data_IF_170809675199
#
_entry.id   IF_170809675199
#
_cell.length_a   1.000
_cell.length_b   1.000
_cell.length_c   1.000
_cell.angle_alpha   90.00
_cell.angle_beta   90.00
_cell.angle_gamma   90.00
#
_symmetry.space_group_name_H-M   'P 1'
#
loop_
_entity.id
_entity.type
_entity.pdbx_description
1 polymer ?
#
# COMPACT_ATOMS: atom_id res chain seq x y z
N UNK A 1 -11.00 -8.92 -5.20
CA UNK A 1 -10.75 -7.93 -4.59
C UNK A 1 -9.52 -7.38 -5.57
N UNK A 2 -9.48 -7.46 -6.53
CA UNK A 2 -8.48 -7.28 -8.01
C UNK A 2 -9.55 -5.91 -8.42
N UNK A 3 -10.75 -6.46 -8.45
CA UNK A 3 -11.75 -5.26 -9.25
C UNK A 3 -11.91 -4.16 -8.13
N UNK A 4 -11.80 -4.73 -6.57
CA UNK A 4 -12.27 -3.74 -6.02
C UNK A 4 -10.82 -2.37 -5.88
N UNK A 5 -9.77 -2.89 -5.99
CA UNK A 5 -8.60 -2.07 -5.97
C UNK A 5 -8.04 -1.71 -7.39
N UNK A 6 -8.89 -2.01 -8.50
CA UNK A 6 -8.86 -1.55 -9.85
C UNK A 6 -7.31 -1.74 -10.33
N UNK A 7 -6.62 -3.64 -10.25
CA UNK A 7 -5.41 -3.82 -10.37
C UNK A 7 -5.88 -5.51 -10.85
N UNK A 8 -4.41 -5.45 -11.53
CA UNK A 8 -5.13 -7.35 -12.33
C UNK A 8 -4.64 -8.22 -11.06
N UNK A 9 -5.45 -9.69 -11.23
CA UNK A 9 -5.08 -10.87 -10.20
C UNK A 9 -4.05 -11.25 -9.72
N UNK A 10 -2.60 -11.06 -10.71
CA UNK A 10 -1.21 -11.26 -10.09
C UNK A 10 -1.23 -10.41 -9.37
N UNK A 11 -1.52 -9.20 -9.00
CA UNK A 11 -1.16 -7.94 -8.29
C UNK A 11 -1.37 -8.24 -6.76
N UNK A 12 -2.32 -8.96 -6.69
CA UNK A 12 -3.13 -8.30 -5.26
C UNK A 12 -2.75 -10.04 -4.52
N UNK A 13 -2.26 -9.93 -3.51
CA UNK A 13 -2.54 -10.89 -2.30
C UNK A 13 -3.33 -10.38 -1.04
N UNK A 14 -4.00 -11.97 -0.54
CA UNK A 14 -4.39 -11.20 0.95
C UNK A 14 -3.85 -12.40 2.11
N UNK A 15 -3.08 -11.57 2.75
CA UNK A 15 -2.22 -12.16 3.75
C UNK A 15 -1.97 -11.19 4.68
N UNK A 16 -1.55 -12.03 6.10
CA UNK A 16 -0.96 -11.11 7.41
C UNK A 16 -2.13 -10.33 7.70
N UNK A 17 -1.80 -9.17 8.60
CA UNK A 17 -2.41 -7.91 8.98
C UNK A 17 -1.40 -6.60 8.14
N UNK A 18 -2.57 -5.18 8.25
CA UNK A 18 -2.37 -4.10 7.32
C UNK A 18 -0.83 -3.89 7.72
N UNK A 19 -0.60 -3.42 9.07
CA UNK A 19 0.93 -2.95 9.13
C UNK A 19 1.83 -4.27 9.25
N UNK A 20 2.26 -5.42 9.04
CA UNK A 20 2.64 -5.90 8.86
C UNK A 20 3.16 -6.38 7.51
N UNK A 21 1.97 -6.62 6.49
CA UNK A 21 1.94 -5.95 5.30
C UNK A 21 2.48 -4.74 4.89
N UNK A 22 2.45 -3.58 5.50
CA UNK A 22 3.43 -2.33 5.48
C UNK A 22 5.05 -2.74 5.50
N UNK A 23 5.35 -3.64 6.52
CA UNK A 23 6.72 -3.76 6.97
C UNK A 23 7.19 -4.12 6.06
N UNK A 24 6.36 -5.75 5.18
CA UNK A 24 7.14 -6.53 4.04
C UNK A 24 7.44 -6.02 2.89
N UNK A 25 6.38 -4.68 2.75
CA UNK A 25 6.19 -4.19 1.34
C UNK A 25 7.88 -2.99 1.62
N UNK A 26 8.00 -2.59 2.91
CA UNK A 26 9.29 -1.89 2.98
C UNK A 26 10.43 -2.27 3.16
N UNK A 27 10.62 -3.86 3.50
CA UNK A 27 11.85 -4.96 3.27
C UNK A 27 11.70 -4.82 1.87
N UNK A 28 11.11 -4.56 0.80
CA UNK A 28 11.21 -4.70 -0.67
C UNK A 28 11.33 -3.70 -1.22
N UNK A 29 10.82 -2.73 -0.66
CA UNK A 29 10.66 -1.36 -1.55
C UNK A 29 11.80 -0.41 -1.00
N UNK A 30 11.94 -0.42 0.31
CA UNK A 30 12.81 1.01 0.71
C UNK A 30 14.14 -0.22 0.55
N UNK A 31 15.15 0.41 -0.21
CA UNK A 31 16.52 0.32 -0.32
C UNK A 31 16.91 1.21 -0.11
N UNK A 32 17.64 1.59 0.28
CA UNK A 32 17.91 3.16 0.87
C UNK A 32 19.63 3.04 0.07
N UNK A 33 20.14 4.49 -0.43
CA UNK A 33 21.56 4.13 -1.11
C UNK A 33 21.61 5.49 0.63
N UNK A 34 23.07 5.81 0.42
CA UNK A 34 24.17 7.07 1.03
C UNK A 34 23.39 8.82 0.97
N UNK A 35 22.89 8.60 -0.48
CA UNK A 35 22.39 9.59 -0.80
C UNK A 35 20.90 9.60 -1.15
N UNK A 36 20.19 8.66 -1.15
CA UNK A 36 18.53 8.19 -1.14
C UNK A 36 18.62 7.70 -0.20
N UNK A 37 17.68 8.56 0.73
CA UNK A 37 17.32 7.21 2.11
C UNK A 37 15.89 7.97 3.07
N UNK A 38 15.67 9.15 2.67
CA UNK A 38 14.35 9.65 2.84
C UNK A 38 13.12 8.79 2.73
N UNK A 39 12.62 9.14 3.86
CA UNK A 39 10.55 8.43 3.43
C UNK A 39 10.16 9.81 3.44
N UNK A 40 9.18 9.84 2.83
CA UNK A 40 8.05 10.75 2.69
C UNK A 40 7.12 10.66 3.29
N UNK A 41 6.15 11.06 3.99
CA UNK A 41 5.15 10.58 5.04
C UNK A 41 3.94 12.04 5.08
N UNK A 42 2.86 12.33 5.25
CA UNK A 42 2.01 12.76 5.80
C UNK A 42 2.11 13.29 7.40
N UNK A 43 1.97 14.73 8.13
CA UNK A 43 1.97 15.04 9.02
C UNK A 43 0.76 14.51 9.58
N UNK A 44 0.36 13.82 10.90
CA UNK A 44 -0.78 13.49 10.70
C UNK A 44 -1.20 11.93 10.33
N UNK A 45 0.21 11.11 9.92
CA UNK A 45 -0.47 9.93 9.20
C UNK A 45 -0.84 8.63 10.62
N UNK A 46 -1.40 7.93 10.33
CA UNK A 46 -2.07 6.78 11.27
C UNK A 46 -0.83 6.88 12.87
N UNK A 47 -0.72 6.57 13.81
CA UNK A 47 0.45 6.23 14.51
C UNK A 47 0.87 4.80 14.30
N UNK A 48 0.52 3.86 13.34
CA UNK A 48 0.99 2.54 13.67
C UNK A 48 2.08 3.02 12.08
N UNK A 49 1.58 3.31 11.12
CA UNK A 49 2.66 3.59 10.07
C UNK A 49 3.49 4.46 10.16
N UNK A 50 3.95 5.34 11.30
CA UNK A 50 4.71 6.45 11.90
C UNK A 50 5.80 4.85 12.55
N UNK A 51 5.05 4.38 13.08
CA UNK A 51 5.98 3.59 14.03
C UNK A 51 6.51 2.57 12.94
N UNK A 52 5.76 1.77 11.74
CA UNK A 52 6.28 1.56 10.83
C UNK A 52 7.50 1.88 10.52
N UNK A 53 7.44 3.18 9.52
CA UNK A 53 8.23 3.83 8.81
C UNK A 53 9.49 4.23 10.10
N UNK A 54 9.54 4.99 10.98
CA UNK A 54 10.87 5.15 11.99
C UNK A 54 11.23 3.76 11.97
N UNK A 55 10.50 2.81 12.35
CA UNK A 55 11.28 1.22 13.07
C UNK A 55 12.38 0.50 11.44
N UNK A 56 11.93 1.40 10.46
CA UNK A 56 12.50 0.87 9.09
C UNK A 56 13.32 1.64 8.59
N UNK A 57 13.55 2.86 9.21
CA UNK A 57 14.23 3.82 9.17
C UNK A 57 16.09 3.35 9.94
N UNK A 58 15.13 3.27 11.56
CA UNK A 58 16.06 2.90 12.29
C UNK A 58 17.20 1.57 12.02
N UNK A 59 15.72 0.28 11.50
CA UNK A 59 16.49 -0.89 11.59
C UNK A 59 17.61 -0.81 10.11
N UNK A 60 17.73 0.53 8.76
CA UNK A 60 18.11 0.04 7.97
C UNK A 60 19.49 1.45 8.76
N UNK A 61 19.69 1.93 9.95
CA UNK A 61 20.76 2.76 10.61
C UNK A 61 20.49 3.62 10.06
N UNK A 62 19.47 4.66 9.92
CA UNK A 62 18.85 5.95 9.80
C UNK A 62 18.17 6.58 10.91
N UNK A 63 18.65 7.98 11.17
CA UNK A 63 17.81 8.55 12.33
C UNK A 63 16.83 8.82 11.83
N UNK A 64 15.17 8.58 12.49
CA UNK A 64 14.18 8.93 11.70
C UNK A 64 13.86 10.36 12.07
N UNK A 65 14.47 11.31 12.71
CA UNK A 65 14.02 12.84 12.54
C UNK A 65 15.06 12.99 11.52
N UNK A 66 16.25 12.37 10.79
CA UNK A 66 16.82 13.10 9.89
C UNK A 66 16.06 12.76 8.40
N UNK A 67 15.43 11.24 8.44
CA UNK A 67 15.35 10.34 7.34
C UNK A 67 14.04 10.69 7.23
N UNK A 68 12.96 10.70 8.21
CA UNK A 68 11.63 11.19 7.96
C UNK A 68 11.39 12.19 7.02
N UNK A 69 10.95 12.68 6.45
CA UNK A 69 10.52 13.83 5.31
C UNK A 69 8.73 13.89 6.17
N UNK A 70 8.08 15.01 6.35
CA UNK A 70 7.17 15.48 6.43
C UNK A 70 6.85 16.19 5.84
N UNK A 71 5.12 16.39 4.91
CA UNK A 71 4.53 16.86 4.65
C UNK A 71 3.43 17.36 5.35
N UNK A 72 3.71 18.87 5.82
CA UNK A 72 2.82 19.80 6.42
C UNK A 72 1.50 20.62 6.25
N UNK A 73 0.51 20.58 6.88
CA UNK A 73 -1.00 21.47 6.34
C UNK A 73 0.31 22.86 6.78
N UNK A 74 -0.36 24.25 5.72
CA UNK A 74 0.13 25.10 6.02
C UNK A 74 -0.28 26.06 7.13
N UNK A 75 0.04 27.04 7.82
CA UNK A 75 -0.48 27.46 8.95
C UNK A 75 -2.24 27.78 8.89
N UNK A 76 -2.67 27.14 9.96
CA UNK A 76 -3.91 27.72 9.76
C UNK A 76 -4.98 26.66 9.08
N UNK A 77 -4.26 25.46 8.66
CA UNK A 77 -5.03 25.08 7.47
C UNK A 77 -5.11 23.76 7.84
N UNK A 78 -6.10 22.80 8.42
CA UNK A 78 -6.18 21.16 8.55
C UNK A 78 -6.05 20.11 7.40
N UNK A 79 -5.98 20.46 5.96
CA UNK A 79 -5.71 20.02 4.94
C UNK A 79 -4.05 20.03 4.42
N UNK A 80 -3.80 19.24 3.93
CA UNK A 80 -2.65 18.88 2.75
C UNK A 80 -3.13 19.47 1.68
N UNK A 81 -2.26 20.92 0.94
CA UNK A 81 -2.30 21.53 0.14
C UNK A 81 -1.48 20.15 -0.95
N UNK A 82 -1.80 19.65 -2.29
CA UNK A 82 -1.29 19.09 -2.93
C UNK A 82 0.00 19.03 -3.80
N UNK A 83 -0.20 20.50 -4.12
CA UNK A 83 0.48 21.51 -4.78
C UNK A 83 2.33 21.48 -3.90
N UNK A 84 1.97 21.31 -2.43
CA UNK A 84 2.57 21.30 -1.78
C UNK A 84 3.46 19.89 -1.43
N UNK A 85 3.10 18.88 -1.47
CA UNK A 85 3.35 17.29 -1.95
C UNK A 85 4.13 17.60 -2.92
N UNK A 86 3.52 17.56 -4.00
CA UNK A 86 4.43 17.36 -5.48
C UNK A 86 5.33 18.68 -5.11
N UNK A 87 5.45 19.81 -4.90
CA UNK A 87 6.63 20.75 -4.43
C UNK A 87 7.75 20.33 -3.64
N UNK A 88 7.44 19.61 -3.04
CA UNK A 88 8.29 18.65 -1.97
C UNK A 88 9.23 17.76 -2.79
N UNK A 89 8.28 16.75 -3.08
CA UNK A 89 9.04 15.37 -4.33
C UNK A 89 9.65 16.19 -5.14
N UNK A 90 9.24 17.18 -5.93
CA UNK A 90 10.41 17.90 -6.50
C UNK A 90 11.57 18.19 -6.19
N UNK A 91 11.60 19.11 -5.45
CA UNK A 91 12.57 19.62 -4.21
C UNK A 91 13.38 18.66 -3.49
N UNK A 92 13.18 17.83 -3.32
CA UNK A 92 13.57 16.42 -1.98
C UNK A 92 13.70 15.18 -2.65
N UNK A 93 13.10 15.25 -4.04
CA UNK A 93 13.22 13.77 -4.60
C UNK A 93 14.34 12.76 -5.13
N UNK A 94 15.49 13.25 -5.18
CA UNK A 94 16.70 12.94 -5.29
C UNK A 94 17.23 12.06 -4.23
N UNK A 95 17.39 12.85 -2.61
CA UNK A 95 17.07 11.71 -1.43
C UNK A 95 16.05 11.14 -1.33
N UNK A 96 15.07 11.45 -1.53
CA UNK A 96 13.66 10.37 -1.55
C UNK A 96 13.97 8.86 -1.89
N UNK A 97 13.87 7.89 -1.17
CA UNK A 97 14.10 6.66 -1.07
C UNK A 97 12.24 5.87 -1.96
N UNK A 98 11.44 6.43 -0.32
CA UNK A 98 10.35 5.95 -0.61
C UNK A 98 9.29 7.23 -0.33
N UNK A 99 8.08 7.08 -1.00
CA UNK A 99 7.07 7.71 -0.43
C UNK A 99 5.66 7.03 -0.05
N UNK A 100 5.33 7.02 0.67
CA UNK A 100 4.04 6.66 1.48
C UNK A 100 3.22 7.17 2.59
N UNK A 101 2.02 7.45 1.32
CA UNK A 101 1.02 8.21 2.35
C UNK A 101 -0.29 7.25 2.10
N UNK A 102 -0.81 7.79 3.00
CA UNK A 102 -2.60 7.26 3.31
C UNK A 102 -3.39 7.89 2.47
N UNK A 103 -4.20 6.74 1.22
CA UNK A 103 -5.03 7.33 0.18
C UNK A 103 -5.86 8.53 0.37
N UNK A 104 -6.48 7.62 2.08
CA UNK A 104 -7.35 8.86 2.99
C UNK A 104 -7.01 9.45 3.73
N UNK A 105 -7.19 9.81 4.69
CA UNK A 105 -6.71 10.44 6.12
C UNK A 105 -7.05 10.21 7.22
N UNK A 106 -7.24 9.17 8.29
CA UNK A 106 -8.15 8.71 8.73
C UNK A 106 -8.51 9.34 9.99
N UNK A 107 -8.26 10.89 10.01
CA UNK A 107 -8.98 11.89 10.62
C UNK A 107 -9.92 13.30 10.24
N UNK A 108 -9.02 13.89 9.17
CA UNK A 108 -9.69 14.28 8.28
C UNK A 108 -10.37 14.01 7.01
N UNK A 109 -10.21 12.83 6.78
CA UNK A 109 -11.23 12.52 5.68
C UNK A 109 -10.57 12.90 4.61
N UNK A 110 -9.53 13.40 3.94
CA UNK A 110 -8.80 13.86 2.78
C UNK A 110 -8.25 12.74 2.15
N UNK A 111 -9.33 12.80 0.54
CA UNK A 111 -8.40 11.87 -0.08
C UNK A 111 -7.46 12.82 -0.83
N UNK A 112 -6.09 12.10 -0.86
CA UNK A 112 -5.07 12.57 -1.99
C UNK A 112 -5.23 11.65 -3.22
N UNK A 113 -4.58 12.46 -4.76
CA UNK A 113 -4.66 12.38 -5.95
C UNK A 113 -3.33 11.47 -6.30
N UNK A 114 -3.90 10.41 -5.87
CA UNK A 114 -2.81 9.55 -5.63
C UNK A 114 -2.15 9.25 -7.10
N UNK A 115 -2.78 9.13 -7.98
CA UNK A 115 -2.06 8.94 -9.61
C UNK A 115 -0.93 10.08 -9.63
N UNK A 116 -1.53 11.51 -9.20
CA UNK A 116 -0.51 12.60 -9.35
C UNK A 116 0.49 12.57 -8.89
N UNK A 117 0.62 12.07 -7.75
CA UNK A 117 1.67 11.95 -6.63
C UNK A 117 2.72 10.46 -7.00
N UNK A 118 1.67 9.64 -7.65
CA UNK A 118 2.58 8.86 -7.86
C UNK A 118 3.48 8.91 -9.03
N UNK A 119 3.29 10.13 -10.15
CA UNK A 119 3.72 10.02 -11.23
C UNK A 119 5.05 11.11 -11.08
N UNK A 120 4.50 11.83 -9.87
CA UNK A 120 5.24 13.48 -9.48
C UNK A 120 6.57 11.97 -8.63
N UNK A 121 6.26 11.43 -7.91
CA UNK A 121 7.38 10.19 -7.75
C UNK A 121 8.06 9.94 -8.09
N UNK A 122 7.80 8.93 -9.32
CA UNK A 122 8.46 8.16 -10.19
C UNK A 122 9.40 9.42 -10.86
N UNK A 123 8.77 10.56 -11.33
CA UNK A 123 9.60 11.58 -11.92
C UNK A 123 10.85 12.21 -11.83
N UNK A 124 10.96 11.61 -10.10
CA UNK A 124 12.22 11.64 -9.45
C UNK A 124 13.32 10.40 -8.97
N UNK A 125 12.59 9.67 -9.78
CA UNK A 125 12.82 8.54 -9.16
C UNK A 125 12.55 7.36 -8.26
N UNK A 126 11.55 8.31 -7.14
CA UNK A 126 11.20 7.44 -5.97
C UNK A 126 10.23 6.20 -6.05
N UNK A 127 10.00 5.47 -5.34
CA UNK A 127 8.97 4.40 -5.33
C UNK A 127 8.03 4.99 -4.71
N UNK A 128 6.77 4.50 -4.86
CA UNK A 128 5.68 5.22 -4.42
C UNK A 128 4.70 4.24 -3.63
N UNK A 129 4.33 4.02 -2.50
CA UNK A 129 3.01 3.18 -1.61
C UNK A 129 2.35 3.96 -1.04
N UNK A 130 1.04 3.49 -0.80
CA UNK A 130 -0.05 3.88 0.12
C UNK A 130 -0.69 3.13 0.82
N UNK A 131 -1.04 3.24 2.43
CA UNK A 131 -1.70 2.99 3.12
C UNK A 131 -3.13 3.00 2.76
N UNK A 132 -4.06 2.17 2.31
CA UNK A 132 -5.47 2.43 1.87
C UNK A 132 -6.73 2.06 2.96
N UNK A 133 -5.99 2.12 4.23
CA UNK A 133 -7.12 1.51 5.25
C UNK A 133 -8.33 1.82 5.20
N UNK A 134 -8.33 3.43 5.00
CA UNK A 134 -9.68 4.12 4.60
C UNK A 134 -9.86 4.62 3.14
N UNK A 135 -9.26 3.72 2.33
CA UNK A 135 -9.91 3.89 0.74
C UNK A 135 -10.15 2.66 0.08
N UNK A 136 -9.87 1.39 0.41
CA UNK A 136 -10.18 0.53 -0.34
C UNK A 136 -11.86 -0.11 0.49
N UNK A 137 -12.77 -0.40 -0.61
CA UNK A 137 -14.10 -0.51 -0.41
C UNK A 137 -14.51 0.33 -0.28
N UNK A 138 -14.08 2.00 0.58
CA UNK A 138 -14.75 3.20 0.10
C UNK A 138 -14.70 4.17 -1.33
N UNK A 139 -13.71 3.97 -1.83
CA UNK A 139 -13.87 4.44 -2.80
C UNK A 139 -13.25 3.72 -4.13
N UNK A 140 -13.45 4.35 -5.82
CA UNK A 140 -12.80 3.91 -6.89
C UNK A 140 -11.44 3.68 -7.19
N UNK A 141 -10.81 2.56 -7.24
CA UNK A 141 -9.37 2.94 -7.19
C UNK A 141 -8.65 2.24 -8.51
N UNK A 142 -7.85 2.48 -9.21
CA UNK A 142 -6.97 2.03 -10.01
C UNK A 142 -5.70 2.03 -10.19
N UNK A 143 -5.13 1.19 -9.35
CA UNK A 143 -3.65 0.96 -8.30
C UNK A 143 -3.00 0.52 -9.72
N UNK A 144 -3.56 -0.31 -10.24
CA UNK A 144 -2.83 -0.73 -11.82
C UNK A 144 -2.41 0.53 -12.68
N UNK A 145 -3.75 1.08 -13.41
CA UNK A 145 -3.26 2.15 -14.22
C UNK A 145 -2.76 3.25 -13.86
N UNK A 146 -2.84 3.43 -12.42
CA UNK A 146 -1.92 5.27 -12.09
C UNK A 146 -0.54 4.36 -11.60
N UNK A 147 -0.06 2.96 -11.95
CA UNK A 147 1.13 2.81 -12.05
C UNK A 147 1.71 3.60 -10.60
N UNK A 148 0.33 2.83 -8.66
CA UNK A 148 0.90 2.63 -7.91
C UNK A 148 2.28 1.52 -7.74
N UNK A 149 3.28 1.85 -6.84
CA UNK A 149 4.11 0.43 -7.00
C UNK A 149 3.58 -0.66 -6.07
N UNK A 150 3.40 -0.17 -5.03
CA UNK A 150 2.65 -0.96 -4.17
C UNK A 150 1.60 -0.63 -3.14
N UNK A 151 0.69 -1.02 -3.06
CA UNK A 151 -0.73 -0.46 -1.79
C UNK A 151 -0.61 -2.11 -0.29
N UNK A 152 -1.37 -1.32 0.44
CA UNK A 152 -1.66 -2.18 1.87
C UNK A 152 -3.13 -1.93 2.48
N UNK A 153 -3.82 -2.79 2.97
CA UNK A 153 -4.80 -2.50 3.17
C UNK A 153 -5.29 -3.19 4.33
N UNK A 154 -6.27 -2.90 5.05
CA UNK A 154 -7.17 -4.24 6.29
C UNK A 154 -8.96 -3.92 5.32
N UNK A 155 -9.03 -5.16 5.68
CA UNK A 155 -10.51 -6.12 5.20
C UNK A 155 -11.54 -5.65 6.48
N UNK A 156 -11.32 -5.31 7.43
CA UNK A 156 -11.85 -5.13 8.74
C UNK A 156 -12.95 -3.32 9.49
N UNK A 157 -12.51 -2.52 7.92
CA UNK A 157 -13.18 -1.72 7.72
C UNK A 157 -14.37 -1.60 6.95
N UNK A 158 -14.09 -0.50 5.76
CA UNK A 158 -15.23 -0.59 4.91
C UNK A 158 -15.84 -1.63 3.91
N UNK A 159 -14.03 -2.90 4.20
CA UNK A 159 -14.43 -4.07 3.23
C UNK A 159 -15.35 -5.30 4.54
N UNK A 160 -15.42 -4.71 5.54
CA UNK A 160 -16.85 -5.58 6.51
C UNK A 160 -16.36 -6.91 7.10
N UNK A 161 -14.81 -7.33 7.10
CA UNK A 161 -14.82 -8.79 7.04
C UNK A 161 -14.41 -9.30 8.71
N UNK A 162 -15.04 -8.30 9.41
CA UNK A 162 -14.47 -8.58 10.88
C UNK A 162 -13.53 -8.27 11.41
N UNK A 163 -13.37 -7.80 13.05
CA UNK A 163 -12.12 -7.29 13.40
C UNK A 163 -11.03 -7.90 13.32
N UNK A 164 -9.44 -7.72 13.38
CA UNK A 164 -8.54 -8.29 12.85
C UNK A 164 -8.51 -9.06 11.48
N UNK A 165 -9.31 -8.95 10.86
CA UNK A 165 -9.39 -9.81 9.39
C UNK A 165 -7.87 -10.17 8.55
N UNK A 166 -7.97 -10.87 7.74
CA UNK A 166 -6.63 -10.59 6.45
C UNK A 166 -6.40 -9.76 6.13
N UNK A 167 -5.24 -8.99 6.11
CA UNK A 167 -4.50 -7.83 5.23
C UNK A 167 -5.13 -8.30 3.87
N UNK A 168 -4.36 -7.30 2.83
CA UNK A 168 -4.23 -7.23 1.98
C UNK A 168 -2.96 -6.17 1.26
N UNK A 169 -2.43 -6.81 0.03
CA UNK A 169 -1.36 -6.65 -0.72
C UNK A 169 -1.77 -6.31 -1.86
N UNK A 170 -1.61 -5.34 -2.47
CA UNK A 170 -0.97 -4.58 -4.09
C UNK A 170 0.72 -4.45 -4.64
N UNK A 171 0.54 -5.22 -5.46
CA UNK A 171 2.07 -5.10 -5.90
C UNK A 171 2.25 -4.77 -7.49
N UNK A 172 2.49 -3.90 -8.09
CA UNK A 172 2.19 -3.54 -9.45
C UNK A 172 3.03 -5.04 -9.85
N UNK A 173 2.40 -5.52 -11.36
CA UNK A 173 2.87 -6.10 -12.09
C UNK A 173 5.17 -5.63 -12.36
N UNK A 174 5.40 -4.96 -12.80
CA UNK A 174 6.40 -4.16 -13.40
C UNK A 174 7.16 -4.92 -12.26
N UNK A 175 7.09 -4.81 -10.87
CA UNK A 175 7.95 -5.76 -9.67
C UNK A 175 7.19 -7.07 -9.95
N UNK A 176 6.58 -7.83 -10.44
CA UNK A 176 5.97 -9.10 -10.35
C UNK A 176 7.03 -9.87 -10.55
N UNK A 177 7.78 -9.89 -11.70
CA UNK A 177 9.06 -10.77 -12.15
C UNK A 177 9.69 -11.02 -11.43
N UNK A 178 10.12 -12.24 -10.64
CA UNK A 178 10.63 -12.63 -9.93
C UNK A 178 11.71 -13.70 -10.62
N UNK A 179 13.06 -13.60 -10.46
CA UNK A 179 14.18 -13.80 -11.56
C UNK A 179 15.03 -14.41 -9.98
N UNK A 180 14.38 -15.10 -9.20
CA UNK A 180 14.94 -15.68 -7.97
C UNK A 180 14.61 -14.82 -6.50
N UNK A 181 15.53 -15.30 -5.86
CA UNK A 181 15.32 -14.60 -4.09
C UNK A 181 16.18 -12.95 -4.21
N UNK A 182 16.91 -12.30 -5.52
CA UNK A 182 17.62 -11.34 -5.13
C UNK A 182 17.24 -10.41 -6.15
N UNK A 183 15.98 -10.65 -7.18
CA UNK A 183 15.47 -9.44 -7.97
C UNK A 183 14.73 -8.58 -7.28
N UNK A 184 14.50 -8.64 -5.92
CA UNK A 184 14.14 -7.73 -5.25
C UNK A 184 14.46 -8.02 -3.99
N UNK A 185 14.62 -7.37 -2.31
CA UNK A 185 14.98 -8.20 -1.22
C UNK A 185 13.49 -8.38 -0.87
N UNK A 186 13.63 -9.44 0.39
CA UNK A 186 12.30 -9.85 0.25
C UNK A 186 12.50 -11.21 1.62
N UNK A 187 11.39 -10.69 2.97
CA UNK A 187 11.22 -12.06 3.13
C UNK A 187 10.86 -13.22 2.72
N UNK A 188 11.32 -14.45 2.62
CA UNK A 188 10.44 -15.69 2.19
C UNK A 188 9.94 -17.05 2.83
N UNK A 189 9.04 -17.51 2.59
CA UNK A 189 8.42 -18.22 3.25
C UNK A 189 8.06 -19.70 2.26
N UNK A 190 7.64 -20.81 2.97
CA UNK A 190 7.22 -21.52 1.65
C UNK A 190 5.83 -21.33 0.91
N UNK A 191 5.58 -20.28 1.40
CA UNK A 191 3.77 -20.07 0.30
C UNK A 191 4.90 -18.99 -0.56
N UNK A 192 6.11 -18.13 -0.56
CA UNK A 192 6.15 -17.71 -1.53
C UNK A 192 6.77 -18.49 -2.89
N UNK A 193 6.64 -19.95 -2.34
CA UNK A 193 6.92 -20.45 -3.49
C UNK A 193 6.04 -20.75 -4.40
N UNK A 194 5.98 -21.07 -6.10
CA UNK A 194 5.32 -21.06 -7.10
C UNK A 194 4.24 -22.35 -6.20
N UNK A 195 3.23 -22.21 -7.22
CA UNK A 195 2.01 -23.22 -6.54
C UNK A 195 2.33 -24.56 -7.10
N UNK A 196 2.60 -24.64 -8.24
CA UNK A 196 3.15 -25.90 -8.99
C UNK A 196 3.66 -26.87 -8.41
N UNK A 197 4.92 -26.81 -7.96
CA UNK A 197 5.91 -27.79 -7.13
C UNK A 197 6.43 -27.53 -5.74
N UNK A 198 5.03 -26.80 -5.02
CA UNK A 198 4.98 -26.31 -3.22
C UNK A 198 4.89 -27.39 -2.43
N UNK A 199 4.52 -28.29 -2.89
CA UNK A 199 4.69 -29.38 -2.29
C UNK A 199 5.31 -30.47 -2.84
N UNK A 200 6.07 -30.53 -3.60
CA UNK A 200 7.28 -30.84 -4.16
C UNK A 200 8.61 -31.31 -2.57
N UNK A 201 8.04 -29.91 -1.84
CA UNK A 201 9.02 -30.16 -0.90
C UNK A 201 10.63 -29.89 -0.73
N UNK A 202 11.10 -29.90 -2.12
CA UNK A 202 12.22 -29.76 -2.16
C UNK A 202 12.91 -27.95 -1.59
N UNK A 203 14.56 -27.94 -1.06
CA UNK A 203 15.06 -26.89 -0.66
C UNK A 203 15.07 -25.50 -1.89
N UNK A 204 14.94 -25.58 -2.87
CA UNK A 204 15.16 -25.16 -3.94
C UNK A 204 14.28 -24.09 -4.33
N UNK A 205 14.10 -22.87 -3.44
CA UNK A 205 13.26 -21.86 -3.49
C UNK A 205 12.94 -21.31 -5.24
N UNK A 206 11.72 -21.82 -6.17
CA UNK A 206 11.46 -20.99 -7.10
C UNK A 206 10.16 -20.48 -6.65
N UNK A 207 10.33 -18.78 -6.68
CA UNK A 207 9.59 -17.64 -6.24
C UNK A 207 8.18 -17.48 -7.36
N UNK A 208 7.30 -17.52 -6.75
CA UNK A 208 5.83 -17.46 -7.17
C UNK A 208 6.10 -16.14 -7.51
N UNK A 209 5.48 -15.82 -9.21
CA UNK A 209 5.31 -14.37 -9.93
C UNK A 209 4.48 -14.10 -9.20
N UNK A 210 4.57 -12.22 -9.53
CA UNK A 210 3.83 -11.28 -8.82
C UNK A 210 3.58 -11.05 -7.11
N UNK A 211 2.05 -10.54 -6.64
CA UNK A 211 1.88 -10.67 -5.05
C UNK A 211 2.43 -11.33 -4.60
N UNK A 212 1.91 -12.60 -5.10
CA UNK A 212 1.82 -14.19 -4.29
C UNK A 212 3.36 -14.81 -3.90
N UNK A 213 4.54 -13.63 -4.32
CA UNK A 213 5.28 -14.15 -3.91
C UNK A 213 6.03 -13.54 -3.27
N UNK A 214 5.23 -12.59 -2.61
CA UNK A 214 5.56 -11.88 -0.95
C UNK A 214 4.56 -12.63 0.24
N UNK A 215 3.56 -13.57 -0.15
CA UNK A 215 3.21 -14.36 1.01
C UNK A 215 4.23 -15.14 1.52
N UNK A 216 4.38 -15.53 3.22
CA UNK A 216 4.81 -16.12 3.44
C UNK A 216 4.88 -17.42 4.07
N UNK A 217 3.64 -17.07 4.19
CA UNK A 217 2.83 -18.23 5.45
C UNK A 217 1.44 -18.92 4.95
N UNK A 218 0.85 -20.22 4.96
CA UNK A 218 -0.37 -20.70 4.49
C UNK A 218 -1.31 -19.53 5.37
N UNK A 219 -2.80 -18.66 4.95
CA UNK A 219 -3.25 -17.66 5.26
C UNK A 219 -4.65 -19.28 5.72
N UNK A 220 -5.00 -17.96 6.80
CA UNK A 220 -6.40 -18.03 7.71
C UNK A 220 -7.28 -18.35 6.53
N UNK A 221 -7.85 -19.79 6.89
CA UNK A 221 -8.77 -19.98 6.25
C UNK A 221 -10.16 -19.40 6.57
N UNK A 222 -10.38 -18.76 8.10
CA UNK A 222 -11.76 -18.42 8.36
C UNK A 222 -12.01 -16.75 8.27
N UNK A 223 -10.54 -16.46 8.04
CA UNK A 223 -10.44 -14.81 7.81
C UNK A 223 -10.56 -14.68 6.34
N UNK A 224 -9.78 -16.00 5.42
CA UNK A 224 -10.39 -15.72 4.06
C UNK A 224 -11.77 -15.82 3.99
N UNK A 225 -12.66 -16.55 4.29
CA UNK A 225 -13.84 -17.09 4.56
C UNK A 225 -15.21 -15.66 4.38
N UNK A 226 -14.52 -15.03 5.30
CA UNK A 226 -14.95 -13.47 5.95
C UNK A 226 -14.95 -13.05 4.85
N UNK A 227 -13.84 -12.54 4.29
CA UNK A 227 -13.24 -11.41 3.45
C UNK A 227 -13.82 -12.03 2.02
N UNK A 228 -14.24 -13.03 1.53
CA UNK A 228 -15.13 -13.22 0.93
C UNK A 228 -16.52 -13.36 0.98
N UNK A 229 -17.43 -13.32 2.09
CA UNK A 229 -18.44 -13.11 2.03
C UNK A 229 -18.69 -11.66 1.71
N UNK A 230 -17.82 -11.12 2.67
CA UNK A 230 -18.34 -9.46 1.83
C UNK A 230 -17.59 -8.96 0.77
N UNK A 231 -17.28 -9.33 -0.07
CA UNK A 231 -16.70 -9.39 -1.93
C UNK A 231 -17.57 -9.79 -2.42
N UNK A 232 -18.42 -10.94 -2.10
CA UNK A 232 -19.81 -11.44 -2.95
C UNK A 232 -20.53 -9.85 -2.71
N UNK A 233 -20.55 -9.18 -1.72
CA UNK A 233 -21.80 -7.57 -2.05
C UNK A 233 -21.00 -6.65 -2.81
N UNK A 234 -19.77 -6.93 -2.98
CA UNK A 234 -19.38 -5.89 -3.72
C UNK A 234 -18.89 -5.94 -5.26
N UNK A 235 -19.65 -7.47 -5.66
CA UNK A 235 -19.52 -8.04 -6.74
C UNK A 235 -20.97 -7.67 -7.26
N UNK A 236 -22.19 -7.60 -6.35
CA UNK A 236 -23.14 -7.56 -6.90
C UNK A 236 -23.31 -5.66 -6.68
N UNK A 237 -22.99 -4.81 -5.93
CA UNK A 237 -23.12 -3.50 -6.14
C UNK A 237 -22.40 -2.83 -6.99
N UNK A 238 -20.51 -3.11 -7.19
CA UNK A 238 -19.57 -2.52 -8.02
C UNK A 238 -19.52 -1.25 -7.41
N UNK A 239 -18.05 -0.66 -7.26
CA UNK A 239 -17.99 -0.06 -6.56
C UNK A 239 -18.54 1.82 -6.48
N UNK A 240 -18.40 2.04 -8.07
CA UNK A 240 -18.96 3.13 -8.82
C UNK A 240 -20.48 3.42 -8.06
N UNK A 241 -21.23 2.26 -7.81
CA UNK A 241 -23.02 2.51 -6.99
C UNK A 241 -22.56 2.96 -6.12
N UNK A 242 -21.90 1.98 -4.79
CA UNK A 242 -21.00 2.12 -3.63
C UNK A 242 -20.66 4.20 -3.47
N UNK A 243 -20.40 4.22 -4.37
CA UNK A 243 -19.64 5.83 -4.49
C UNK A 243 -20.77 6.71 -4.87
N UNK A 244 -21.26 6.67 -5.79
CA UNK A 244 -22.61 7.45 -5.96
C UNK A 244 -23.75 7.73 -4.66
N UNK A 245 -23.75 6.32 -4.30
CA UNK A 245 -24.61 6.35 -3.17
C UNK A 245 -24.07 7.13 -1.77
N UNK A 246 -22.68 7.13 -1.66
CA UNK A 246 -22.01 7.58 -0.59
C UNK A 246 -21.90 9.33 -0.79
N UNK A 247 -21.92 10.05 -1.85
CA UNK A 247 -21.73 11.11 -2.37
C UNK A 247 -23.38 11.98 -1.86
N UNK A 248 -24.39 10.99 -2.13
CA UNK A 248 -25.44 11.67 -1.76
C UNK A 248 -25.91 11.98 -0.25
N UNK A 249 -25.00 10.78 0.53
CA UNK A 249 -24.91 10.65 1.66
C UNK A 249 -24.96 11.78 3.00
N UNK A 250 -23.12 12.20 2.22
CA UNK A 250 -22.02 12.55 2.94
C UNK A 250 -22.34 14.49 2.68
N UNK A 251 -23.20 14.67 1.62
CA UNK A 251 -23.44 15.31 1.14
C UNK A 251 -22.31 15.89 -0.23
N UNK A 252 -22.40 17.00 -1.29
CA UNK A 252 -21.36 17.32 -2.23
C UNK A 252 -20.30 17.84 -1.61
N UNK A 253 -20.58 18.44 -0.55
CA UNK A 253 -19.07 19.00 0.12
C UNK A 253 -18.06 18.37 0.62
N UNK A 254 -17.81 16.64 0.29
CA UNK A 254 -16.85 16.12 0.98
C UNK A 254 -15.43 16.06 -0.61
N UNK A 255 -15.92 16.88 -1.31
CA UNK A 255 -15.06 16.48 -2.80
C UNK A 255 -14.84 17.79 -3.39
N UNK A 256 -14.39 18.71 -2.78
CA UNK A 256 -12.93 19.82 -3.03
C UNK A 256 -11.83 20.07 -2.37
#
# INVERSE_FOLDING_TARGET
MANVVGAKCSEVVLMNSLTLNLHLMMISFYTPTHSRYKILMEEGAFPSDCFAIKSQLSLHGFNPEDALLLVKPRPHEYLLQEEDIISLIEAEGDSIALIILGGVNYVTGQLLDMERITRAGHDKGCLVGFDLAHAVGNLPLQLHDWGVDFAVWCTYKYLNSGPGGIGGCFVNERHGKMNGITSRPRLCGWWSHEKGTRFEMKNDLIVAQGATGFQLSNPSILSLAAVRASLALYEEVTMEKFREKSMVLSGEEILM
#
